data_IF_892034409400
#
_entry.id   IF_892034409400
#
_cell.length_a   1.000
_cell.length_b   1.000
_cell.length_c   1.000
_cell.angle_alpha   90.00
_cell.angle_beta   90.00
_cell.angle_gamma   90.00
#
_symmetry.space_group_name_H-M   'P 1'
#
loop_
_entity.id
_entity.type
_entity.pdbx_description
1 polymer ?
#
# COMPACT_ATOMS: atom_id res chain seq x y z
N UNK A 1 20.78 -1.07 1.93
CA UNK A 1 20.75 -0.21 2.96
C UNK A 1 19.13 0.09 3.05
N UNK A 2 19.03 0.84 1.65
CA UNK A 2 17.01 1.09 1.75
C UNK A 2 16.19 -0.11 1.93
N UNK A 3 16.87 -1.09 1.29
CA UNK A 3 15.70 -2.65 1.78
C UNK A 3 15.41 -2.42 3.78
N UNK A 4 16.47 -2.21 4.06
CA UNK A 4 16.30 -2.26 5.87
C UNK A 4 15.29 -1.61 6.25
N UNK A 5 15.78 -0.34 5.84
CA UNK A 5 14.91 1.29 5.78
C UNK A 5 13.76 1.31 5.45
N UNK A 6 13.46 0.62 4.66
CA UNK A 6 11.91 0.11 4.11
C UNK A 6 10.93 -0.71 4.79
N UNK A 7 11.79 -1.61 5.44
CA UNK A 7 11.24 -2.83 6.61
C UNK A 7 10.66 -2.00 7.64
N UNK A 8 11.41 -1.03 7.88
CA UNK A 8 11.59 -0.73 9.23
C UNK A 8 10.43 1.01 9.35
N UNK A 9 10.27 1.62 7.91
CA UNK A 9 8.94 1.99 7.92
C UNK A 9 7.33 1.49 7.62
N UNK A 10 8.20 0.47 6.70
CA UNK A 10 6.69 -0.07 6.09
C UNK A 10 5.90 -0.46 8.03
N UNK A 11 6.84 -0.97 8.93
CA UNK A 11 6.40 -1.51 10.18
C UNK A 11 5.97 -0.47 11.18
N UNK A 12 6.74 0.71 10.63
CA UNK A 12 6.38 1.99 11.91
C UNK A 12 4.93 2.10 11.13
N UNK A 13 4.48 2.79 10.18
CA UNK A 13 3.48 2.80 9.19
C UNK A 13 2.39 1.78 9.82
N UNK A 14 2.38 0.74 9.69
CA UNK A 14 1.60 -0.20 10.53
C UNK A 14 1.42 -0.07 11.79
N UNK A 15 1.94 0.07 12.53
CA UNK A 15 2.44 0.16 14.25
C UNK A 15 1.52 1.37 14.57
N UNK A 16 1.84 2.76 14.16
CA UNK A 16 0.94 3.60 13.70
C UNK A 16 -0.01 3.95 13.43
N UNK A 17 -0.27 3.17 12.54
CA UNK A 17 -1.98 3.01 11.74
C UNK A 17 -3.46 1.96 13.13
N UNK A 18 -2.64 1.25 13.88
CA UNK A 18 -3.04 0.32 15.44
C UNK A 18 -3.20 0.91 15.72
N UNK A 19 -2.60 2.37 16.20
CA UNK A 19 -2.64 3.20 17.14
C UNK A 19 -3.68 4.38 17.12
N UNK A 20 -4.76 3.88 16.06
CA UNK A 20 -5.67 5.09 15.96
C UNK A 20 -6.65 5.66 16.94
N UNK A 21 -6.67 6.74 16.97
CA UNK A 21 -7.11 7.13 18.81
C UNK A 21 -8.92 6.77 18.30
N UNK A 22 -9.32 7.21 17.13
CA UNK A 22 -10.37 6.89 17.12
C UNK A 22 -11.30 5.85 16.59
N UNK A 23 -10.24 4.55 16.62
CA UNK A 23 -10.61 3.01 16.56
C UNK A 23 -11.07 2.82 18.01
N UNK A 24 -12.14 2.33 18.08
CA UNK A 24 -12.60 1.06 19.05
C UNK A 24 -12.96 -0.13 19.03
N UNK A 25 -12.60 -0.93 19.76
CA UNK A 25 -12.96 -2.27 19.52
C UNK A 25 -14.62 -2.27 20.12
N UNK A 26 -15.20 -3.71 19.69
CA UNK A 26 -16.34 -3.89 19.32
C UNK A 26 -17.30 -4.06 20.80
N UNK A 27 -16.42 -4.60 21.78
CA UNK A 27 -16.74 -4.64 23.64
C UNK A 27 -16.50 -2.77 23.73
N UNK A 28 -16.18 -1.84 23.32
CA UNK A 28 -15.85 -0.43 23.84
C UNK A 28 -16.64 0.42 23.27
N UNK A 29 -17.77 -0.10 22.61
CA UNK A 29 -18.92 0.85 21.55
C UNK A 29 -20.47 0.76 22.33
N UNK A 30 -20.34 0.50 23.84
CA UNK A 30 -21.46 0.06 24.15
C UNK A 30 -22.18 1.28 24.74
N UNK A 31 -22.96 2.02 24.34
CA UNK A 31 -23.50 3.32 24.78
C UNK A 31 -23.25 4.16 23.85
N UNK A 32 -22.60 4.13 22.77
CA UNK A 32 -22.05 5.16 21.62
C UNK A 32 -23.21 4.52 20.57
N UNK A 33 -23.75 5.99 20.36
CA UNK A 33 -24.60 5.99 19.07
C UNK A 33 -24.16 5.98 17.54
N UNK A 34 -24.54 4.99 16.42
CA UNK A 34 -24.10 4.98 15.36
C UNK A 34 -24.59 6.10 14.49
N UNK A 35 -23.56 6.77 14.02
CA UNK A 35 -23.72 7.48 12.69
C UNK A 35 -24.02 7.26 11.64
N UNK A 36 -23.26 6.67 11.08
CA UNK A 36 -22.97 6.01 9.88
C UNK A 36 -22.52 4.63 9.67
N UNK A 37 -22.79 3.97 8.57
CA UNK A 37 -22.14 2.14 8.41
C UNK A 37 -22.11 2.73 7.15
N UNK A 38 -20.57 2.25 7.26
CA UNK A 38 -19.76 1.89 5.46
C UNK A 38 -19.20 0.69 5.13
N UNK A 39 -20.06 -0.20 3.91
CA UNK A 39 -19.53 -1.92 3.57
C UNK A 39 -18.04 -1.09 2.97
N UNK A 40 -17.00 -2.06 3.08
CA UNK A 40 -15.49 -2.25 3.04
C UNK A 40 -15.48 -3.53 2.35
N UNK A 41 -14.89 -3.80 0.79
CA UNK A 41 -14.59 -5.11 0.43
C UNK A 41 -12.83 -4.95 0.69
N UNK A 42 -12.43 -6.13 0.77
CA UNK A 42 -10.70 -5.83 0.44
C UNK A 42 -10.36 -6.66 -0.29
N UNK A 43 -9.50 -6.35 -0.97
CA UNK A 43 -8.51 -7.10 -2.23
C UNK A 43 -8.37 -8.45 -2.04
N UNK A 44 -8.53 -9.37 -0.48
CA UNK A 44 -8.71 -10.51 -0.25
C UNK A 44 -10.22 -11.27 -0.19
N UNK A 45 -11.12 -10.09 -0.56
CA UNK A 45 -12.17 -10.13 -0.87
C UNK A 45 -13.01 -10.46 0.35
N UNK A 46 -12.45 -9.71 1.51
CA UNK A 46 -13.27 -10.07 2.81
C UNK A 46 -14.18 -8.76 2.87
N UNK A 47 -15.45 -8.76 3.87
CA UNK A 47 -16.24 -7.99 4.04
C UNK A 47 -16.38 -7.28 5.21
N UNK A 48 -15.91 -6.13 5.24
CA UNK A 48 -16.27 -5.43 6.84
C UNK A 48 -17.45 -4.35 6.69
N UNK A 49 -18.11 -3.85 7.51
CA UNK A 49 -18.52 -2.71 7.56
C UNK A 49 -18.16 -1.97 8.95
N UNK A 50 -17.74 -1.05 8.81
CA UNK A 50 -17.72 0.25 9.54
C UNK A 50 -18.80 0.72 9.87
N UNK A 51 -18.43 1.10 11.48
CA UNK A 51 -19.61 1.61 11.95
C UNK A 51 -19.14 3.52 12.39
N UNK A 52 -19.53 4.37 12.35
CA UNK A 52 -18.85 5.33 12.33
C UNK A 52 -19.88 6.09 13.68
N UNK A 53 -18.53 6.72 14.73
CA UNK A 53 -20.10 6.90 16.20
C UNK A 53 -19.43 8.58 15.52
N UNK A 54 -19.87 9.48 16.74
CA UNK A 54 -19.42 10.88 17.33
C UNK A 54 -18.17 10.65 17.67
N UNK A 55 -17.92 12.44 17.30
CA UNK A 55 -16.32 12.45 17.69
C UNK A 55 -15.14 11.98 16.83
N UNK A 56 -15.57 11.15 15.93
CA UNK A 56 -14.30 10.47 14.77
C UNK A 56 -14.25 9.26 15.35
N UNK A 57 -14.84 8.75 16.16
CA UNK A 57 -14.68 7.47 16.70
C UNK A 57 -15.22 6.24 15.80
N UNK A 58 -14.97 5.20 15.35
CA UNK A 58 -15.53 4.19 14.61
C UNK A 58 -14.86 2.69 15.18
N UNK A 59 -15.29 1.86 14.76
CA UNK A 59 -15.60 0.39 14.72
C UNK A 59 -15.68 -0.25 13.37
N UNK A 60 -14.87 -1.58 13.19
CA UNK A 60 -15.06 -2.65 12.05
C UNK A 60 -15.85 -3.66 12.58
N UNK A 61 -17.06 -4.37 12.33
CA UNK A 61 -17.63 -5.33 11.83
C UNK A 61 -17.44 -6.49 10.72
N UNK A 62 -17.13 -7.69 10.91
CA UNK A 62 -16.78 -8.74 9.45
C UNK A 62 -17.10 -9.64 9.60
N UNK A 63 -17.30 -10.41 9.04
CA UNK A 63 -17.10 -11.90 8.81
C UNK A 63 -15.74 -12.45 9.70
N UNK A 64 -14.51 -11.92 9.70
CA UNK A 64 -13.35 -12.40 9.94
C UNK A 64 -12.95 -10.82 11.05
N UNK A 65 -12.47 -11.15 12.13
CA UNK A 65 -11.57 -10.02 12.58
C UNK A 65 -10.58 -9.31 11.71
N UNK A 66 -10.72 -8.06 11.95
CA UNK A 66 -10.04 -7.25 11.26
C UNK A 66 -8.52 -7.76 11.79
N UNK A 67 -7.71 -7.98 10.72
CA UNK A 67 -6.18 -8.18 10.41
C UNK A 67 -5.31 -6.74 10.50
N UNK A 68 -4.56 -7.02 11.44
CA UNK A 68 -3.78 -5.53 11.27
C UNK A 68 -3.11 -5.12 9.84
N UNK A 69 -2.89 -5.79 8.86
CA UNK A 69 -2.50 -5.26 7.71
C UNK A 69 -3.99 -4.60 6.54
N UNK A 70 -4.69 -5.16 7.22
CA UNK A 70 -6.15 -4.19 6.70
C UNK A 70 -6.37 -2.95 7.32
N UNK A 71 -5.58 -2.52 8.41
CA UNK A 71 -5.77 -1.25 9.20
C UNK A 71 -5.69 -0.22 7.80
N UNK A 72 -4.70 -0.05 7.12
CA UNK A 72 -4.44 0.90 6.85
C UNK A 72 -5.93 0.88 5.32
N UNK A 73 -6.60 -0.07 4.76
CA UNK A 73 -7.74 0.01 4.08
C UNK A 73 -8.78 0.76 4.89
N UNK A 74 -8.77 0.16 5.96
CA UNK A 74 -9.99 0.76 6.81
C UNK A 74 -10.01 2.61 7.41
N UNK A 75 -9.01 2.80 7.45
CA UNK A 75 -8.38 4.41 7.35
C UNK A 75 -8.18 5.12 6.58
N UNK A 76 -8.25 4.63 5.40
CA UNK A 76 -8.44 5.57 4.23
C UNK A 76 -10.16 5.49 3.50
N UNK A 77 -10.87 4.58 4.18
CA UNK A 77 -12.33 4.61 4.14
C UNK A 77 -13.37 5.55 5.22
N UNK A 78 -12.62 5.45 6.10
CA UNK A 78 -13.11 6.39 6.68
C UNK A 78 -12.38 7.74 7.26
N UNK A 79 -11.19 8.43 6.43
CA UNK A 79 -10.29 9.24 6.50
C UNK A 79 -11.40 10.95 6.53
N UNK A 80 -12.16 10.79 5.39
CA UNK A 80 -13.14 11.96 5.55
C UNK A 80 -13.75 12.20 6.78
N UNK A 81 -14.37 11.30 7.42
CA UNK A 81 -15.20 11.73 9.05
C UNK A 81 -13.83 11.99 9.93
N UNK A 82 -12.96 11.01 10.26
CA UNK A 82 -12.20 11.10 11.31
C UNK A 82 -11.07 11.92 11.21
N UNK A 83 -10.41 12.10 10.22
CA UNK A 83 -9.35 13.36 9.81
C UNK A 83 -9.61 14.59 10.67
N UNK A 84 -10.72 14.93 10.39
CA UNK A 84 -11.41 16.45 11.42
C UNK A 84 -10.91 16.17 12.80
N UNK A 85 -11.07 15.26 13.58
CA UNK A 85 -11.12 15.10 14.78
C UNK A 85 -9.78 14.58 15.22
N UNK A 86 -8.81 13.79 14.19
CA UNK A 86 -7.67 13.39 14.61
C UNK A 86 -6.72 13.82 13.93
N UNK A 87 -6.11 15.01 13.14
CA UNK A 87 -5.71 15.25 12.08
C UNK A 87 -4.30 15.20 12.43
N UNK A 88 -3.46 15.40 13.78
CA UNK A 88 -1.94 14.90 13.74
C UNK A 88 -1.89 13.69 13.68
N UNK A 89 -2.70 12.86 13.60
CA UNK A 89 -2.37 11.26 13.60
C UNK A 89 -2.21 11.16 12.13
N UNK A 90 -3.75 11.61 11.30
CA UNK A 90 -3.72 11.53 9.73
C UNK A 90 -2.10 12.24 8.67
N UNK A 91 -2.15 13.59 9.05
CA UNK A 91 -0.41 14.24 9.20
C UNK A 91 0.57 13.10 9.73
N UNK A 92 0.66 12.59 10.51
CA UNK A 92 1.62 11.50 10.56
C UNK A 92 1.92 10.44 9.70
N UNK A 93 0.56 9.86 9.48
CA UNK A 93 0.57 8.34 8.87
C UNK A 93 0.93 9.07 7.01
N UNK A 94 0.26 10.37 6.68
CA UNK A 94 1.17 10.51 5.53
C UNK A 94 2.20 10.81 5.41
N UNK A 95 3.08 11.50 6.27
CA UNK A 95 4.37 11.50 6.68
C UNK A 95 5.34 10.59 6.12
N UNK A 96 4.39 9.31 7.04
CA UNK A 96 5.22 7.92 6.82
C UNK A 96 4.86 7.39 5.77
N UNK A 97 4.19 7.59 5.06
CA UNK A 97 3.36 6.86 3.51
C UNK A 97 4.25 7.73 2.33
N UNK A 98 4.49 8.71 2.43
CA UNK A 98 5.58 9.60 1.67
C UNK A 98 7.08 9.01 1.81
N UNK A 99 7.80 8.74 3.07
CA UNK A 99 8.92 8.16 3.58
C UNK A 99 8.39 6.95 2.91
N UNK A 100 7.68 6.11 3.36
CA UNK A 100 7.48 4.45 2.19
C UNK A 100 8.01 4.69 1.15
N UNK A 101 6.98 5.70 0.08
CA UNK A 101 7.25 5.79 -1.14
C UNK A 101 8.49 6.52 -1.70
N UNK A 102 9.68 7.20 -0.98
CA UNK A 102 10.81 7.82 -1.58
C UNK A 102 11.75 6.54 -0.98
N UNK A 103 11.53 5.86 0.09
CA UNK A 103 12.47 4.70 -0.09
C UNK A 103 12.10 3.40 -0.88
N UNK A 104 10.70 3.24 -1.28
CA UNK A 104 10.61 2.03 -2.14
C UNK A 104 11.05 2.35 -3.44
N UNK A 105 11.30 3.75 -4.20
CA UNK A 105 11.99 4.19 -5.09
C UNK A 105 13.49 4.15 -5.24
N UNK A 106 14.06 4.32 -3.82
CA UNK A 106 15.61 4.35 -3.83
C UNK A 106 15.96 2.92 -3.52
N UNK A 107 14.97 1.67 -2.51
CA UNK A 107 15.09 0.21 -3.04
C UNK A 107 15.43 0.35 -4.23
N UNK A 108 14.44 0.21 -5.51
CA UNK A 108 14.32 -0.39 -6.51
C UNK A 108 15.70 -0.07 -7.94
N UNK A 109 15.70 1.47 -7.41
CA UNK A 109 17.01 1.54 -7.66
C UNK A 109 18.76 1.08 -7.75
N UNK A 110 18.30 1.12 -6.14
CA UNK A 110 19.36 -0.31 -5.69
C UNK A 110 19.57 -1.60 -6.30
N UNK A 111 17.85 -1.85 -6.44
CA UNK A 111 18.16 -3.38 -7.21
C UNK A 111 18.79 -2.93 -8.87
N UNK A 112 17.80 -2.24 -9.32
CA UNK A 112 18.44 -2.04 -10.43
C UNK A 112 19.80 -1.94 -10.94
N UNK A 113 20.72 -1.00 -9.77
CA UNK A 113 21.68 -0.74 -10.17
C UNK A 113 22.59 -2.13 -9.82
N UNK A 114 21.96 -2.78 -8.62
CA UNK A 114 22.77 -4.04 -8.48
C UNK A 114 22.81 -5.48 -9.52
N UNK A 115 21.43 -5.35 -10.03
CA UNK A 115 21.51 -6.45 -11.50
C UNK A 115 22.38 -6.28 -12.27
N UNK A 116 22.36 -4.65 -12.65
CA UNK A 116 23.21 -4.35 -13.83
C UNK A 116 24.87 -4.65 -13.37
N UNK A 117 25.22 -4.01 -12.32
CA UNK A 117 26.77 -4.12 -11.84
C UNK A 117 26.95 -5.76 -12.23
N UNK A 118 25.97 -6.64 -11.52
CA UNK A 118 26.16 -8.28 -11.60
C UNK A 118 26.86 -8.71 -12.97
N UNK A 119 25.63 -8.19 -13.94
CA UNK A 119 25.60 -8.89 -15.10
C UNK A 119 26.74 -8.48 -15.97
N UNK A 120 26.83 -6.79 -15.95
CA UNK A 120 28.17 -6.71 -17.20
C UNK A 120 29.30 -8.02 -17.14
N UNK A 121 29.88 -8.05 -16.51
CA UNK A 121 30.96 -9.14 -16.61
C UNK A 121 30.76 -10.16 -17.33
N UNK A 122 29.31 -11.12 -17.24
CA UNK A 122 29.04 -11.85 -17.83
C UNK A 122 28.15 -11.25 -19.56
N UNK A 123 27.66 -10.29 -19.35
CA UNK A 123 27.21 -9.41 -20.92
C UNK A 123 28.09 -8.40 -20.84
N UNK A 124 29.17 -8.13 -21.53
CA UNK A 124 30.17 -6.77 -21.87
C UNK A 124 29.47 -5.51 -22.77
N UNK A 125 28.22 -6.33 -23.38
CA UNK A 125 27.26 -5.24 -24.44
C UNK A 125 26.42 -4.63 -23.66
N UNK A 126 25.77 -5.31 -22.43
CA UNK A 126 24.91 -4.62 -21.50
C UNK A 126 25.13 -2.57 -21.24
N UNK A 127 26.46 -2.87 -21.00
CA UNK A 127 27.01 -1.16 -20.48
C UNK A 127 26.29 -0.15 -22.23
N UNK A 128 27.46 -0.66 -22.71
CA UNK A 128 26.46 0.47 -24.18
C UNK A 128 25.24 0.52 -24.65
N UNK A 129 24.61 -0.77 -24.69
CA UNK A 129 22.95 -0.67 -24.64
C UNK A 129 22.36 -0.08 -23.87
N UNK A 130 22.83 -0.14 -22.81
CA UNK A 130 22.02 0.82 -21.15
C UNK A 130 22.39 2.65 -21.49
N UNK A 131 23.38 2.56 -22.29
CA UNK A 131 23.63 4.38 -22.90
C UNK A 131 23.18 4.59 -24.07
N UNK A 132 22.78 3.65 -25.13
CA UNK A 132 22.31 4.08 -25.98
C UNK A 132 21.03 4.01 -25.61
N UNK A 133 20.03 3.39 -24.81
CA UNK A 133 18.42 3.67 -24.43
C UNK A 133 18.66 4.61 -23.49
N UNK A 134 19.30 5.37 -22.77
CA UNK A 134 19.26 6.45 -21.72
C UNK A 134 19.68 7.56 -23.16
N UNK A 135 20.34 8.03 -24.19
CA UNK A 135 20.32 8.81 -25.18
C UNK A 135 18.91 8.92 -26.06
N UNK A 136 18.15 7.75 -26.18
CA UNK A 136 17.12 7.77 -27.20
C UNK A 136 16.10 8.54 -26.47
N UNK A 137 15.81 8.07 -24.86
CA UNK A 137 14.91 8.48 -23.90
C UNK A 137 15.26 10.39 -24.22
N UNK A 138 16.46 10.38 -23.41
CA UNK A 138 16.95 11.97 -23.73
C UNK A 138 16.56 12.95 -25.23
N UNK A 139 16.56 11.93 -26.09
CA UNK A 139 16.12 12.34 -27.60
C UNK A 139 14.69 12.61 -28.06
N UNK A 140 13.85 12.12 -26.52
CA UNK A 140 12.53 11.83 -26.93
C UNK A 140 11.95 11.05 -27.94
N UNK A 141 12.77 10.00 -28.13
CA UNK A 141 12.43 9.09 -29.42
C UNK A 141 11.88 7.69 -28.42
N UNK A 142 11.89 7.82 -27.07
CA UNK A 142 11.27 5.95 -26.13
C UNK A 142 10.46 6.75 -25.42
N UNK A 143 9.04 6.22 -25.40
CA UNK A 143 8.17 6.92 -24.22
C UNK A 143 8.36 5.65 -23.46
N UNK A 144 7.90 5.79 -21.82
CA UNK A 144 8.00 4.98 -21.18
C UNK A 144 7.13 3.86 -21.37
N UNK A 145 7.51 3.05 -21.84
CA UNK A 145 6.56 1.79 -21.91
C UNK A 145 5.64 1.08 -20.24
N UNK A 146 5.09 1.59 -20.13
CA UNK A 146 4.24 0.92 -18.72
C UNK A 146 3.27 0.05 -19.83
N UNK A 147 4.07 -0.90 -19.69
CA UNK A 147 2.94 -2.54 -20.00
C UNK A 147 3.66 -3.44 -18.73
N UNK A 148 2.88 -2.97 -17.62
CA UNK A 148 2.66 -4.53 -16.73
C UNK A 148 1.34 -4.74 -17.01
N UNK A 149 2.16 -6.24 -17.62
CA UNK A 149 1.58 -7.36 -17.96
C UNK A 149 0.38 -7.86 -16.69
N UNK A 150 -0.63 -7.29 -16.74
CA UNK A 150 -1.74 -8.22 -16.07
C UNK A 150 -1.79 -9.10 -17.66
N UNK A 151 -1.48 -10.42 -17.95
CA UNK A 151 -1.73 -11.38 -18.12
C UNK A 151 -1.03 -12.68 -18.20
N UNK A 152 -1.59 -13.37 -17.14
CA UNK A 152 -1.72 -15.07 -16.95
C UNK A 152 -2.81 -15.41 -16.55
N UNK A 153 -4.48 -14.69 -17.63
CA UNK A 153 -5.25 -15.98 -18.18
C UNK A 153 -4.71 -17.38 -18.18
N UNK A 154 -5.35 -18.35 -17.71
CA UNK A 154 -6.03 -19.24 -18.06
C UNK A 154 -5.10 -20.69 -18.27
N UNK A 155 -5.62 -22.09 -17.73
CA UNK A 155 -6.96 -22.33 -18.29
C UNK A 155 -8.00 -23.16 -18.00
N UNK A 156 -8.99 -22.41 -18.02
CA UNK A 156 -10.14 -23.92 -17.79
C UNK A 156 -9.76 -25.23 -17.91
N UNK A 157 -9.95 -25.72 -16.83
CA UNK A 157 -10.29 -27.36 -17.00
C UNK A 157 -11.81 -27.97 -17.45
N UNK A 158 -12.36 -27.66 -18.33
CA UNK A 158 -13.58 -28.29 -18.52
C UNK A 158 -13.05 -29.70 -18.98
N UNK A 159 -14.66 -30.45 -18.76
CA UNK A 159 -14.29 -32.18 -19.29
C UNK A 159 -14.54 -33.09 -17.82
N UNK A 160 -15.10 -33.96 -17.19
CA UNK A 160 -16.19 -33.97 -17.78
C UNK A 160 -16.75 -35.07 -16.46
N UNK A 161 -18.57 -35.43 -16.98
CA UNK A 161 -19.12 -36.30 -16.56
C UNK A 161 -18.85 -37.26 -15.50
#
# INVERSE_FOLDING_TARGET
MYVEQKWKINREKNEHARTCPGFLPLDQIRGKTVLDTFPLTLPDQTRLTILLFEQGNFSVVGEKELQPAQMLPVLDAVRKDVEQHHPDFYRKLDSLAEEDRKMQVLARMENILGAIRNNVPQNPELLPSIKNLIAEMDAGLSAPGCSTGDDQERPEKRDKR
#
